data_IF_719197708662
#
_entry.id   IF_719197708662
#
_cell.length_a   1.000
_cell.length_b   1.000
_cell.length_c   1.000
_cell.angle_alpha   90.00
_cell.angle_beta   90.00
_cell.angle_gamma   90.00
#
_symmetry.space_group_name_H-M   'P 1'
#
loop_
_entity.id
_entity.type
_entity.pdbx_description
1 polymer ?
#
# COMPACT_ATOMS: atom_id res chain seq x y z
N UNK A 1 -8.20 4.86 -18.76
CA UNK A 1 -9.47 3.80 -17.43
C UNK A 1 -10.21 2.55 -18.15
N UNK A 2 -11.02 2.68 -19.11
CA UNK A 2 -11.79 2.19 -20.67
C UNK A 2 -10.91 0.86 -20.89
N UNK A 3 -9.97 1.41 -21.16
CA UNK A 3 -8.88 0.52 -22.05
C UNK A 3 -8.23 -0.54 -21.12
N UNK A 4 -7.96 -0.21 -20.21
CA UNK A 4 -6.85 -0.78 -19.45
C UNK A 4 -7.96 -2.01 -18.68
N UNK A 5 -9.47 -1.39 -18.49
CA UNK A 5 -10.31 -2.91 -17.95
C UNK A 5 -10.38 -3.78 -18.90
N UNK A 6 -10.35 -3.45 -20.73
CA UNK A 6 -10.75 -4.83 -21.18
C UNK A 6 -9.67 -5.27 -21.60
N UNK A 7 -8.02 -5.01 -21.32
CA UNK A 7 -6.86 -6.40 -21.09
C UNK A 7 -7.38 -6.93 -20.00
N UNK A 8 -7.76 -6.98 -18.53
CA UNK A 8 -8.30 -7.48 -17.13
C UNK A 8 -9.53 -8.40 -17.79
N UNK A 9 -9.81 -8.45 -18.98
CA UNK A 9 -11.44 -8.95 -18.86
C UNK A 9 -11.39 -10.20 -19.06
N UNK A 10 -10.04 -10.83 -19.89
CA UNK A 10 -10.11 -12.53 -20.28
C UNK A 10 -9.34 -12.85 -18.93
N UNK A 11 -9.01 -12.35 -17.35
CA UNK A 11 -8.54 -12.86 -16.94
C UNK A 11 -8.82 -12.54 -15.13
N UNK A 12 -10.53 -12.19 -15.39
CA UNK A 12 -11.70 -11.99 -14.71
C UNK A 12 -11.79 -12.98 -13.91
N UNK A 13 -11.90 -14.25 -14.29
CA UNK A 13 -12.07 -15.06 -13.08
C UNK A 13 -10.74 -15.65 -12.38
N UNK A 14 -9.80 -15.60 -12.74
CA UNK A 14 -8.71 -15.82 -12.38
C UNK A 14 -8.58 -14.89 -11.04
N UNK A 15 -8.73 -13.70 -11.52
CA UNK A 15 -8.54 -11.99 -10.28
C UNK A 15 -9.35 -12.36 -9.40
N UNK A 16 -10.58 -12.93 -9.83
CA UNK A 16 -11.38 -13.15 -8.51
C UNK A 16 -11.39 -14.44 -8.01
N UNK A 17 -10.98 -15.40 -8.37
CA UNK A 17 -10.44 -16.62 -7.32
C UNK A 17 -9.13 -16.37 -6.40
N UNK A 18 -8.62 -14.87 -6.85
CA UNK A 18 -7.20 -14.93 -6.41
C UNK A 18 -7.87 -13.36 -4.79
N UNK A 19 -9.06 -12.69 -5.44
CA UNK A 19 -9.58 -11.90 -4.17
C UNK A 19 -10.03 -12.49 -3.30
N UNK A 20 -10.77 -13.72 -3.75
CA UNK A 20 -11.57 -14.66 -3.02
C UNK A 20 -10.34 -15.58 -2.16
N UNK A 21 -9.25 -16.05 -2.27
CA UNK A 21 -8.32 -16.44 -1.40
C UNK A 21 -7.93 -15.72 -0.63
N UNK A 22 -7.19 -14.06 -0.94
CA UNK A 22 -6.74 -13.46 -0.38
C UNK A 22 -7.67 -12.66 0.60
N UNK A 23 -9.36 -12.81 0.44
CA UNK A 23 -10.03 -12.64 1.79
C UNK A 23 -10.68 -13.49 2.61
N UNK A 24 -10.25 -14.46 1.96
CA UNK A 24 -10.04 -16.02 2.94
C UNK A 24 -8.91 -15.82 3.80
N UNK A 25 -7.94 -15.45 3.66
CA UNK A 25 -6.49 -15.45 4.20
C UNK A 25 -6.97 -14.79 5.52
N UNK A 26 -7.58 -13.20 4.94
CA UNK A 26 -7.72 -12.25 6.11
C UNK A 26 -8.49 -12.52 6.89
N UNK A 27 -9.58 -13.04 6.07
CA UNK A 27 -11.24 -13.86 7.38
C UNK A 27 -10.39 -14.79 8.23
N UNK A 28 -9.66 -15.80 8.39
CA UNK A 28 -8.75 -16.51 8.97
C UNK A 28 -8.26 -15.75 10.02
N UNK A 29 -7.04 -14.40 9.42
CA UNK A 29 -6.64 -13.43 10.50
C UNK A 29 -6.70 -13.12 11.37
N UNK A 30 -8.55 -12.76 11.16
CA UNK A 30 -9.17 -11.79 12.01
C UNK A 30 -10.19 -12.85 12.94
N UNK A 31 -10.30 -14.19 12.26
CA UNK A 31 -10.52 -15.21 13.52
C UNK A 31 -9.91 -15.44 14.69
N UNK A 32 -8.25 -15.32 14.57
CA UNK A 32 -7.17 -15.87 15.73
C UNK A 32 -7.47 -15.21 16.96
N UNK A 33 -7.88 -13.69 17.31
CA UNK A 33 -7.96 -13.05 18.30
C UNK A 33 -9.08 -13.88 19.16
N UNK A 34 -10.13 -14.14 18.20
CA UNK A 34 -11.47 -14.89 18.75
C UNK A 34 -11.43 -15.88 19.43
N UNK A 35 -10.11 -16.67 19.05
CA UNK A 35 -9.83 -18.26 18.98
C UNK A 35 -8.66 -17.86 20.56
N UNK A 36 -8.01 -16.61 20.25
CA UNK A 36 -7.42 -16.68 21.90
C UNK A 36 -7.80 -16.25 22.80
N UNK A 37 -8.92 -15.11 22.40
CA UNK A 37 -9.44 -14.74 23.53
C UNK A 37 -10.46 -16.22 24.41
N UNK A 38 -10.68 -16.88 24.04
CA UNK A 38 -11.17 -18.16 23.93
C UNK A 38 -10.28 -19.48 25.36
N UNK A 39 -8.91 -19.05 24.83
CA UNK A 39 -8.08 -19.77 25.42
C UNK A 39 -8.06 -18.98 26.51
N UNK A 40 -7.70 -18.00 26.59
CA UNK A 40 -7.53 -17.00 27.55
C UNK A 40 -8.66 -17.33 28.95
N UNK A 41 -9.79 -17.24 28.39
CA UNK A 41 -10.91 -16.92 29.40
C UNK A 41 -11.52 -18.46 29.78
N UNK A 42 -11.58 -19.25 29.06
CA UNK A 42 -11.87 -21.11 28.76
C UNK A 42 -10.70 -21.78 29.39
N UNK A 43 -9.20 -21.44 28.86
CA UNK A 43 -8.22 -22.21 29.09
C UNK A 43 -7.29 -22.24 29.71
N UNK A 44 -6.98 -20.61 30.07
CA UNK A 44 -6.42 -20.82 31.33
C UNK A 44 -6.83 -20.60 32.49
N UNK A 45 -7.73 -19.74 32.21
CA UNK A 45 -8.72 -19.14 33.56
C UNK A 45 -9.24 -20.30 34.17
N UNK A 46 -9.59 -21.26 33.35
CA UNK A 46 -10.44 -22.69 33.72
C UNK A 46 -9.24 -23.69 34.12
N UNK A 47 -8.18 -23.21 33.95
CA UNK A 47 -6.68 -24.81 34.33
C UNK A 47 -6.85 -25.95 33.41
N UNK A 48 -7.64 -25.64 32.45
CA UNK A 48 -7.66 -27.49 31.36
C UNK A 48 -7.30 -26.92 30.60
N UNK A 49 -6.21 -27.79 30.88
CA UNK A 49 -4.99 -27.94 29.68
C UNK A 49 -5.17 -29.06 28.25
N UNK A 50 -6.39 -29.55 28.81
CA UNK A 50 -6.43 -30.52 27.23
C UNK A 50 -7.65 -29.12 26.48
N UNK A 51 -8.50 -28.68 27.04
CA UNK A 51 -8.89 -27.85 26.06
C UNK A 51 -7.97 -26.58 25.44
N UNK A 52 -7.29 -26.07 26.16
CA UNK A 52 -6.10 -25.17 25.55
C UNK A 52 -5.15 -25.83 24.06
N UNK A 53 -5.06 -27.51 24.20
CA UNK A 53 -4.37 -27.79 23.43
C UNK A 53 -5.37 -28.10 21.71
N UNK A 54 -6.61 -28.43 22.45
CA UNK A 54 -7.21 -28.73 21.03
C UNK A 54 -7.57 -27.33 20.38
N UNK A 55 -8.01 -26.32 21.33
CA UNK A 55 -7.57 -25.08 20.47
C UNK A 55 -7.01 -24.20 20.28
N UNK A 56 -5.21 -24.81 20.49
CA UNK A 56 -4.29 -24.41 19.84
C UNK A 56 -4.00 -25.27 18.58
N UNK A 57 -4.24 -26.25 18.39
CA UNK A 57 -4.60 -27.25 17.14
C UNK A 57 -5.80 -26.13 16.21
N UNK A 58 -6.51 -26.65 16.85
CA UNK A 58 -7.65 -25.10 15.93
C UNK A 58 -7.28 -24.06 15.38
N UNK A 59 -7.13 -23.40 16.11
CA UNK A 59 -5.92 -22.22 15.79
C UNK A 59 -4.75 -22.59 14.71
N UNK A 60 -4.02 -23.59 14.63
CA UNK A 60 -2.77 -23.96 13.84
C UNK A 60 -3.50 -24.29 12.80
N UNK A 61 -4.83 -24.92 12.82
CA UNK A 61 -5.09 -24.87 11.21
C UNK A 61 -5.91 -24.29 10.29
N UNK A 62 -6.70 -22.86 11.42
CA UNK A 62 -6.88 -21.66 10.90
C UNK A 62 -5.43 -21.10 10.38
N UNK A 63 -4.25 -20.93 10.97
CA UNK A 63 -3.22 -20.06 10.20
C UNK A 63 -2.83 -21.06 8.98
N UNK A 64 -2.68 -22.31 9.01
CA UNK A 64 -2.25 -23.24 8.12
C UNK A 64 -3.80 -22.93 6.66
N UNK A 65 -4.42 -23.10 6.99
CA UNK A 65 -5.41 -22.79 5.58
C UNK A 65 -5.16 -20.91 5.38
N UNK A 66 -5.31 -20.37 6.71
CA UNK A 66 -4.65 -18.62 6.01
C UNK A 66 -3.13 -18.73 5.02
N UNK A 67 -2.14 -19.46 5.58
CA UNK A 67 -1.19 -19.68 4.74
C UNK A 67 -1.41 -20.23 3.31
N UNK A 68 -2.20 -21.04 3.17
CA UNK A 68 -2.43 -21.48 1.89
C UNK A 68 -3.26 -20.52 1.09
N UNK A 69 -4.00 -20.06 1.52
CA UNK A 69 -5.01 -19.34 0.95
C UNK A 69 -4.07 -18.16 0.41
N UNK A 70 -3.36 -17.53 1.09
CA UNK A 70 -2.49 -16.14 0.71
C UNK A 70 -1.78 -16.61 -0.41
N UNK A 71 -0.68 -17.42 -0.01
CA UNK A 71 -0.08 -18.50 -0.93
C UNK A 71 -0.72 -18.75 -2.48
N UNK A 72 -1.79 -19.19 -2.27
CA UNK A 72 -2.84 -19.27 -3.79
C UNK A 72 -3.08 -17.99 -4.09
N UNK A 73 -3.48 -17.48 -3.32
CA UNK A 73 -4.46 -15.93 -3.88
C UNK A 73 -2.95 -14.92 -4.77
N UNK A 74 -1.81 -14.86 -4.04
CA UNK A 74 -0.80 -14.18 -3.99
C UNK A 74 -0.26 -14.68 -5.65
N UNK A 75 -0.14 -15.76 -5.68
CA UNK A 75 0.52 -16.77 -6.95
C UNK A 75 -0.97 -16.41 -8.21
N UNK A 76 -1.98 -16.59 -8.11
CA UNK A 76 -2.81 -16.58 -8.83
C UNK A 76 -2.92 -14.85 -9.49
N UNK A 77 -2.77 -14.24 -8.67
CA UNK A 77 -2.53 -12.45 -8.85
C UNK A 77 -1.57 -11.97 -9.30
N UNK A 78 -0.02 -12.58 -9.19
CA UNK A 78 0.69 -12.76 -9.73
C UNK A 78 1.25 -12.76 -11.19
N UNK A 79 0.54 -13.84 -11.62
CA UNK A 79 0.23 -14.48 -13.12
C UNK A 79 -0.61 -13.39 -13.62
N UNK A 80 -1.67 -13.50 -13.11
CA UNK A 80 -2.88 -12.27 -14.10
C UNK A 80 -2.00 -10.77 -14.52
N UNK A 81 -1.28 -10.11 -12.97
CA UNK A 81 -0.63 -8.98 -13.65
C UNK A 81 0.38 -9.37 -14.55
N UNK A 82 1.32 -10.72 -14.27
CA UNK A 82 2.43 -11.08 -15.65
C UNK A 82 1.54 -10.87 -16.86
N UNK A 83 0.53 -11.92 -16.86
CA UNK A 83 -0.29 -12.00 -18.77
C UNK A 83 -0.80 -10.53 -18.73
N UNK A 84 -1.23 -10.03 -18.07
CA UNK A 84 -1.84 -8.77 -18.05
C UNK A 84 -0.88 -8.07 -19.03
N UNK A 85 0.60 -8.00 -18.45
CA UNK A 85 1.69 -6.92 -18.41
C UNK A 85 2.53 -7.28 -20.55
N UNK A 86 2.31 -8.42 -20.14
CA UNK A 86 3.12 -9.18 -21.46
C UNK A 86 1.76 -8.61 -23.12
N UNK A 87 0.42 -9.05 -22.41
CA UNK A 87 -0.39 -8.30 -23.60
C UNK A 87 -0.28 -6.93 -23.68
N UNK A 88 0.26 -6.45 -23.07
CA UNK A 88 -0.35 -4.50 -22.70
C UNK A 88 1.58 -4.07 -23.39
N UNK A 89 2.19 -5.09 -23.04
CA UNK A 89 3.53 -4.68 -23.82
C UNK A 89 3.72 -4.92 -25.54
N UNK A 90 2.66 -6.42 -25.87
CA UNK A 90 3.15 -6.98 -27.36
C UNK A 90 2.15 -6.06 -28.07
N UNK A 91 1.20 -5.31 -27.41
CA UNK A 91 0.19 -4.49 -27.87
C UNK A 91 1.17 -2.81 -27.96
N UNK A 92 1.51 -2.67 -27.36
CA UNK A 92 2.68 -1.12 -27.41
C UNK A 92 3.28 -1.46 -28.93
N UNK A 93 4.18 -2.76 -28.72
CA UNK A 93 5.27 -2.77 -29.26
C UNK A 93 4.58 -3.06 -30.82
N UNK A 94 3.24 -4.07 -31.10
CA UNK A 94 2.34 -3.66 -32.07
C UNK A 94 2.26 -2.69 -32.87
N UNK A 95 1.48 -1.84 -32.12
CA UNK A 95 1.87 -0.35 -32.27
C UNK A 95 2.44 0.37 -32.72
N UNK A 96 3.72 0.14 -32.00
CA UNK A 96 5.22 1.07 -32.81
C UNK A 96 5.44 0.73 -34.02
N UNK A 97 5.58 -0.63 -33.95
CA UNK A 97 5.94 -1.11 -35.07
C UNK A 97 4.17 -0.70 -36.89
N UNK A 98 3.34 -0.52 -36.25
CA UNK A 98 2.39 0.34 -37.16
C UNK A 98 2.34 2.02 -37.38
N UNK A 99 3.24 2.58 -36.44
CA UNK A 99 3.55 4.13 -36.47
C UNK A 99 4.21 4.65 -38.03
N UNK A 100 3.92 5.60 -38.68
CA UNK A 100 4.47 6.09 -39.92
C UNK A 100 5.86 6.48 -39.53
N UNK A 101 6.31 6.63 -40.47
CA UNK A 101 7.64 7.61 -40.16
C UNK A 101 7.84 8.80 -39.49
N UNK A 102 7.06 9.68 -40.22
CA UNK A 102 6.72 10.86 -39.29
C UNK A 102 6.43 10.74 -37.95
N UNK A 103 5.09 9.96 -37.65
CA UNK A 103 5.09 9.56 -36.10
C UNK A 103 6.06 9.41 -35.33
N UNK A 104 6.90 8.24 -36.11
CA UNK A 104 7.69 7.71 -35.22
C UNK A 104 8.86 8.51 -35.02
N UNK A 105 9.41 9.54 -35.74
CA UNK A 105 10.08 10.73 -35.60
C UNK A 105 9.59 12.13 -34.59
N UNK A 106 8.08 12.12 -34.89
CA UNK A 106 7.95 13.52 -33.98
C UNK A 106 8.21 12.68 -32.09
N UNK A 107 7.68 11.60 -31.97
CA UNK A 107 7.91 10.98 -30.75
C UNK A 107 9.00 10.70 -30.13
N UNK A 108 9.88 10.38 -30.93
CA UNK A 108 11.22 9.87 -30.58
C UNK A 108 11.36 8.47 -29.89
N UNK A 109 12.68 7.66 -30.85
CA UNK A 109 12.89 6.75 -29.85
C UNK A 109 13.01 6.33 -28.42
N UNK A 110 13.84 6.98 -27.94
CA UNK A 110 13.79 7.28 -26.94
C UNK A 110 12.06 7.03 -25.79
N UNK A 111 11.35 7.96 -26.07
CA UNK A 111 10.45 8.29 -25.57
C UNK A 111 9.38 6.56 -25.46
N UNK A 112 9.37 6.07 -27.51
CA UNK A 112 8.75 5.04 -27.37
C UNK A 112 9.49 3.86 -26.36
N UNK A 113 10.79 3.48 -26.55
CA UNK A 113 11.54 2.58 -25.26
C UNK A 113 10.94 2.90 -23.86
N UNK A 114 11.00 3.71 -23.45
CA UNK A 114 10.47 3.74 -21.86
C UNK A 114 8.86 4.03 -21.46
N UNK A 115 7.97 3.93 -23.59
CA UNK A 115 6.59 3.85 -22.95
C UNK A 115 6.36 2.27 -22.62
N UNK A 116 7.27 1.80 -23.52
CA UNK A 116 7.97 0.48 -23.73
C UNK A 116 7.79 -0.38 -22.45
N UNK A 117 8.86 0.01 -21.77
CA UNK A 117 9.78 -0.74 -21.01
C UNK A 117 8.79 0.03 -19.30
N UNK A 118 9.41 1.09 -18.86
CA UNK A 118 9.37 1.61 -17.56
C UNK A 118 7.76 2.07 -17.25
N UNK A 119 7.27 2.28 -18.29
CA UNK A 119 5.30 2.53 -17.75
C UNK A 119 4.54 1.41 -17.88
N UNK A 120 5.31 0.55 -19.10
CA UNK A 120 4.08 -0.89 -18.48
C UNK A 120 4.89 -1.53 -17.00
N UNK A 121 5.87 -1.15 -16.64
CA UNK A 121 6.49 -1.61 -15.49
C UNK A 121 5.91 -1.20 -13.87
N UNK A 122 5.51 0.51 -14.58
CA UNK A 122 4.83 1.08 -13.49
C UNK A 122 3.48 0.75 -13.13
N UNK A 123 2.63 0.48 -14.53
CA UNK A 123 1.49 -0.04 -14.02
C UNK A 123 1.06 -1.91 -13.58
N UNK A 124 2.23 -2.43 -13.90
CA UNK A 124 2.71 -3.79 -13.20
C UNK A 124 2.87 -3.18 -11.73
N UNK A 125 3.57 -2.82 -11.50
CA UNK A 125 3.77 -2.84 -10.34
C UNK A 125 2.25 -1.54 -9.61
N UNK A 126 1.75 -1.17 -9.91
CA UNK A 126 0.69 -0.42 -9.81
C UNK A 126 -0.84 -1.59 -9.30
N UNK A 127 -0.87 -2.61 -10.55
CA UNK A 127 -1.73 -3.32 -10.76
C UNK A 127 -1.77 -4.76 -9.82
N UNK A 128 -0.44 -5.01 -9.15
CA UNK A 128 0.02 -6.21 -8.55
C UNK A 128 -0.34 -5.48 -7.27
N UNK A 129 0.01 -4.06 -6.25
CA UNK A 129 -0.05 -3.47 -5.38
C UNK A 129 -1.97 -3.25 -4.73
N UNK A 130 -2.59 -2.85 -5.89
CA UNK A 130 -4.18 -2.90 -5.82
C UNK A 130 -4.85 -4.37 -5.66
N UNK A 131 -4.52 -5.60 -6.65
CA UNK A 131 -4.98 -6.97 -6.30
C UNK A 131 -4.89 -7.44 -5.42
N UNK A 132 -3.77 -7.11 -4.25
CA UNK A 132 -3.44 -7.29 -3.11
C UNK A 132 -4.20 -6.25 -1.94
N UNK A 133 -4.44 -5.43 -2.06
CA UNK A 133 -4.81 -4.48 -1.41
C UNK A 133 -6.58 -4.35 -1.33
N UNK A 134 -7.49 -4.60 -2.46
CA UNK A 134 -8.79 -4.38 -2.60
C UNK A 134 -9.30 -5.05 -2.00
N UNK A 135 -9.38 -6.60 -1.31
CA UNK A 135 -10.52 -7.19 -0.70
C UNK A 135 -9.36 -6.79 0.68
N UNK A 136 -8.09 -7.25 1.06
CA UNK A 136 -7.53 -7.12 2.54
C UNK A 136 -8.05 -5.70 3.20
N UNK A 137 -8.20 -4.41 2.79
CA UNK A 137 -8.56 -3.35 3.20
C UNK A 137 -9.50 -3.12 4.12
N UNK A 138 -11.01 -3.21 3.17
CA UNK A 138 -12.33 -3.28 3.61
C UNK A 138 -12.68 -4.86 4.67
N UNK A 139 -12.00 -5.89 4.50
CA UNK A 139 -12.06 -7.00 5.12
C UNK A 139 -11.75 -6.55 6.71
N UNK A 140 -10.10 -6.31 7.13
CA UNK A 140 -9.82 -5.36 7.69
C UNK A 140 -10.31 -4.42 8.90
N UNK A 141 -11.35 -3.42 8.31
CA UNK A 141 -11.38 -2.89 8.64
C UNK A 141 -13.10 -2.77 9.12
N UNK A 142 -13.76 -3.65 8.42
CA UNK A 142 -15.32 -4.21 8.80
C UNK A 142 -15.28 -5.27 9.59
N UNK A 143 -14.66 -6.20 9.25
CA UNK A 143 -14.48 -7.72 10.09
C UNK A 143 -14.17 -7.49 11.22
N UNK A 144 -12.91 -6.17 11.53
CA UNK A 144 -12.62 -5.94 12.76
C UNK A 144 -13.03 -5.11 13.83
N UNK A 145 -13.68 -4.05 13.14
CA UNK A 145 -14.86 -3.51 13.56
C UNK A 145 -16.22 -4.38 14.67
N UNK A 146 -16.45 -4.78 13.56
CA UNK A 146 -17.54 -5.76 13.53
C UNK A 146 -17.59 -7.21 14.88
N UNK A 147 -16.10 -7.79 14.37
CA UNK A 147 -15.64 -8.41 15.84
C UNK A 147 -15.00 -7.81 17.04
N UNK A 148 -14.75 -7.25 16.88
CA UNK A 148 -14.29 -6.08 18.31
C UNK A 148 -15.67 -5.42 19.09
N UNK A 149 -16.86 -4.89 18.41
CA UNK A 149 -18.03 -4.88 18.73
C UNK A 149 -18.85 -5.67 19.48
N UNK A 150 -18.89 -6.90 18.77
CA UNK A 150 -19.41 -8.77 19.41
C UNK A 150 -18.72 -8.99 20.30
N UNK A 151 -17.14 -8.58 20.88
CA UNK A 151 -16.11 -8.41 22.55
C UNK A 151 -17.19 -7.54 23.00
N UNK A 152 -16.85 -6.31 22.88
CA UNK A 152 -17.47 -5.54 23.63
C UNK A 152 -18.12 -4.16 22.99
N UNK A 153 -18.96 -3.57 23.67
CA UNK A 153 -19.12 -2.47 22.53
C UNK A 153 -18.44 -0.77 22.96
N UNK A 154 -18.67 -1.20 24.33
CA UNK A 154 -17.91 0.21 25.04
C UNK A 154 -16.57 0.35 24.84
N UNK A 155 -15.64 -0.78 24.86
CA UNK A 155 -14.37 -1.13 24.72
C UNK A 155 -13.84 -0.82 22.97
N UNK A 156 -15.31 -1.04 21.87
CA UNK A 156 -14.65 -1.21 20.85
C UNK A 156 -15.10 0.37 20.19
N UNK A 157 -15.75 1.29 21.26
CA UNK A 157 -16.42 2.74 20.97
C UNK A 157 -14.22 3.30 20.80
N UNK A 158 -13.48 2.83 21.47
CA UNK A 158 -12.17 3.16 21.45
C UNK A 158 -11.77 3.13 20.11
N UNK A 159 -11.60 2.07 19.31
CA UNK A 159 -11.62 2.08 18.03
C UNK A 159 -12.28 3.02 17.00
N UNK A 160 -13.35 3.04 17.10
CA UNK A 160 -14.01 4.44 16.33
C UNK A 160 -13.53 5.34 16.43
N UNK A 161 -13.18 6.07 17.36
CA UNK A 161 -13.05 7.46 17.88
C UNK A 161 -11.44 7.58 17.02
N UNK A 162 -10.08 6.52 17.29
CA UNK A 162 -9.01 6.32 17.11
C UNK A 162 -8.71 6.38 15.36
N UNK A 163 -10.02 5.57 14.64
CA UNK A 163 -9.22 5.26 13.08
C UNK A 163 -9.82 6.61 12.68
N UNK A 164 -10.92 7.45 12.76
CA UNK A 164 -10.76 8.79 12.44
C UNK A 164 -10.08 9.75 12.77
N UNK A 165 -9.31 9.51 13.40
CA UNK A 165 -8.47 10.32 14.16
C UNK A 165 -7.28 9.78 13.26
N UNK A 166 -6.73 8.84 13.06
CA UNK A 166 -5.79 8.37 12.38
C UNK A 166 -5.66 8.39 10.69
N UNK A 167 -7.00 8.56 10.37
CA UNK A 167 -7.37 8.87 8.90
C UNK A 167 -7.37 10.28 8.56
N UNK A 168 -7.55 11.13 9.37
CA UNK A 168 -7.20 12.45 9.56
C UNK A 168 -5.99 12.97 9.47
N UNK A 169 -5.14 12.15 10.30
CA UNK A 169 -3.65 12.57 9.83
C UNK A 169 -2.83 11.94 9.21
N UNK A 170 -3.72 11.22 8.42
CA UNK A 170 -3.04 10.65 7.26
C UNK A 170 -3.12 11.38 5.85
N UNK A 171 -4.58 11.84 6.09
CA UNK A 171 -5.18 12.75 5.01
C UNK A 171 -4.03 14.38 5.21
N UNK A 172 -3.93 14.62 5.99
CA UNK A 172 -3.24 15.77 6.93
C UNK A 172 -1.88 15.85 6.28
N UNK A 173 -0.81 14.59 6.42
CA UNK A 173 0.33 14.21 5.67
C UNK A 173 0.06 14.26 4.72
N UNK A 174 -0.66 13.42 3.87
CA UNK A 174 -0.78 13.08 2.04
C UNK A 174 -0.94 14.71 1.53
N UNK A 175 -2.07 15.58 1.95
CA UNK A 175 -1.97 17.11 1.06
C UNK A 175 -0.69 17.28 1.19
N UNK A 176 0.31 16.89 2.42
CA UNK A 176 1.78 17.45 2.81
C UNK A 176 2.44 17.23 1.68
N UNK A 177 2.64 15.88 1.77
CA UNK A 177 3.15 14.94 0.89
C UNK A 177 3.63 15.02 -0.66
N UNK A 178 1.96 14.77 -1.43
CA UNK A 178 2.11 14.55 -2.82
C UNK A 178 2.55 15.89 -3.50
N UNK A 179 2.44 17.49 -2.94
CA UNK A 179 2.61 18.38 -3.62
C UNK A 179 4.14 18.29 -3.53
N UNK A 180 5.23 17.58 -2.99
CA UNK A 180 6.47 17.44 -2.81
C UNK A 180 7.13 16.33 -3.50
N UNK A 181 6.26 15.19 -3.92
CA UNK A 181 6.32 14.39 -4.57
C UNK A 181 6.62 14.78 -6.24
N UNK A 182 5.30 15.52 -6.79
CA UNK A 182 5.15 16.27 -7.94
C UNK A 182 6.46 17.21 -8.43
N UNK A 183 6.92 17.35 -7.28
CA UNK A 183 8.16 18.63 -7.56
C UNK A 183 9.54 17.55 -7.73
N UNK A 184 9.76 16.53 -6.94
CA UNK A 184 10.20 16.00 -7.33
C UNK A 184 10.66 15.96 -9.32
N UNK A 185 9.84 15.24 -9.27
CA UNK A 185 9.98 14.92 -10.73
C UNK A 185 10.67 15.95 -11.90
N UNK A 186 9.67 17.51 -11.47
CA UNK A 186 9.98 18.62 -12.43
C UNK A 186 11.84 18.39 -11.82
N UNK A 187 12.15 18.00 -10.43
CA UNK A 187 13.71 18.84 -10.66
C UNK A 187 14.66 17.48 -10.77
N UNK A 188 14.25 16.42 -11.37
CA UNK A 188 14.50 15.74 -11.97
C UNK A 188 14.87 15.45 -13.53
N UNK A 189 13.82 16.52 -13.91
CA UNK A 189 13.76 16.77 -15.39
C UNK A 189 14.93 18.43 -15.19
N UNK A 190 14.80 19.15 -14.51
CA UNK A 190 16.17 20.06 -14.49
C UNK A 190 17.44 19.80 -14.61
N UNK A 191 17.59 18.13 -13.43
CA UNK A 191 19.21 17.85 -13.55
C UNK A 191 19.04 17.03 -14.58
N UNK A 192 18.19 16.64 -15.43
CA UNK A 192 18.45 15.80 -16.60
C UNK A 192 18.85 16.70 -17.35
N UNK A 193 18.11 17.94 -17.99
CA UNK A 193 18.77 18.64 -18.55
C UNK A 193 20.05 19.09 -18.81
N UNK A 194 20.33 19.66 -17.68
CA UNK A 194 21.87 20.20 -17.08
C UNK A 194 22.44 19.09 -17.48
N UNK A 195 22.65 17.96 -17.40
CA UNK A 195 23.71 16.67 -17.31
C UNK A 195 23.68 16.79 -18.75
N UNK A 196 22.35 16.53 -19.60
CA UNK A 196 22.85 16.86 -20.63
C UNK A 196 23.29 17.76 -21.92
N UNK A 197 23.09 19.18 -21.10
CA UNK A 197 23.42 20.76 -21.68
C UNK A 197 25.20 20.57 -21.65
N UNK A 198 25.48 19.60 -20.18
CA UNK A 198 27.25 19.49 -20.03
C UNK A 198 27.69 18.59 -20.74
N UNK A 199 26.99 17.89 -21.13
CA UNK A 199 27.74 16.38 -21.88
C UNK A 199 27.85 16.97 -23.60
N UNK A 200 27.07 17.62 -23.51
CA UNK A 200 26.82 18.01 -25.40
C UNK A 200 27.83 19.61 -25.35
N UNK A 201 28.07 19.73 -24.04
CA UNK A 201 28.79 21.43 -24.35
C UNK A 201 30.77 21.45 -24.05
N UNK A 202 30.75 20.04 -23.31
CA UNK A 202 32.09 19.83 -22.82
C UNK A 202 32.97 20.40 -23.47
N UNK A 203 32.94 20.35 -24.46
CA UNK A 203 34.56 20.53 -25.32
C UNK A 203 34.49 22.30 -25.02
N UNK A 204 32.89 22.72 -25.08
CA UNK A 204 33.17 24.45 -24.85
C UNK A 204 33.85 24.83 -23.12
N UNK A 205 33.21 23.76 -22.04
CA UNK A 205 33.57 23.90 -20.82
C UNK A 205 35.07 24.03 -20.76
N UNK A 206 35.72 22.95 -21.48
CA UNK A 206 37.12 22.74 -21.06
C UNK A 206 37.86 23.78 -21.87
N UNK A 207 37.46 24.76 -23.06
CA UNK A 207 37.94 25.54 -23.96
C UNK A 207 37.69 27.08 -22.74
N UNK A 208 36.96 27.04 -22.12
CA UNK A 208 36.87 28.44 -21.45
C UNK A 208 36.89 28.09 -20.33
N UNK A 209 37.53 26.89 -19.80
CA UNK A 209 37.65 26.60 -17.88
C UNK A 209 37.20 27.22 -17.52
N UNK A 210 35.68 26.70 -17.60
CA UNK A 210 34.46 27.08 -17.09
C UNK A 210 33.74 25.84 -16.07
N UNK A 211 34.71 24.89 -15.92
CA UNK A 211 34.69 23.73 -14.68
C UNK A 211 33.86 23.93 -13.85
N UNK A 212 34.27 24.36 -13.08
CA UNK A 212 34.08 24.86 -11.62
C UNK A 212 33.02 25.67 -11.66
N UNK A 213 32.34 26.09 -12.33
CA UNK A 213 31.36 27.30 -12.17
C UNK A 213 30.29 26.16 -12.92
N UNK A 214 30.01 25.07 -13.75
CA UNK A 214 29.19 24.20 -14.29
C UNK A 214 28.91 22.97 -13.32
N UNK A 215 30.14 22.65 -12.24
CA UNK A 215 29.92 21.73 -10.96
C UNK A 215 28.75 22.76 -10.03
N UNK A 216 29.23 23.89 -9.89
CA UNK A 216 28.35 24.99 -8.88
C UNK A 216 27.19 24.37 -9.28
N UNK A 217 26.56 24.90 -10.91
CA UNK A 217 24.87 24.28 -11.23
C UNK A 217 24.36 23.53 -11.09
N UNK A 218 25.32 22.49 -11.13
CA UNK A 218 24.93 20.58 -10.89
C UNK A 218 25.00 20.64 -9.34
N UNK A 219 25.39 21.26 -8.58
CA UNK A 219 25.73 21.05 -7.06
C UNK A 219 24.62 21.74 -6.26
N UNK A 220 23.94 23.02 -6.95
CA UNK A 220 23.13 23.69 -6.27
C UNK A 220 21.20 22.69 -6.80
N UNK A 221 21.13 22.52 -7.97
CA UNK A 221 20.45 21.73 -8.47
C UNK A 221 19.91 20.60 -8.25
N UNK A 222 20.80 19.51 -7.35
CA UNK A 222 21.38 18.43 -6.84
C UNK A 222 21.04 18.83 -5.32
N UNK A 223 21.09 19.52 -4.64
CA UNK A 223 20.95 20.21 -3.52
C UNK A 223 19.28 20.53 -2.94
N UNK A 224 18.98 21.12 -4.52
CA UNK A 224 17.34 21.42 -3.94
C UNK A 224 16.81 19.95 -4.00
N UNK A 225 17.01 19.26 -4.99
CA UNK A 225 16.22 18.33 -4.89
C UNK A 225 15.98 17.19 -3.86
N UNK A 226 17.22 17.00 -3.50
CA UNK A 226 17.81 16.25 -2.30
C UNK A 226 17.52 16.67 -1.16
N UNK A 227 17.14 18.09 -0.72
CA UNK A 227 16.16 18.75 0.27
C UNK A 227 14.70 18.16 0.08
N UNK A 228 14.05 18.49 -1.42
CA UNK A 228 12.84 18.17 -1.66
C UNK A 228 12.26 16.74 -1.08
N UNK A 229 13.41 15.77 -1.79
CA UNK A 229 12.86 14.64 -1.68
C UNK A 229 13.34 14.06 -0.06
N UNK A 230 14.10 15.10 0.58
CA UNK A 230 14.55 14.44 2.34
C UNK A 230 13.31 15.32 3.04
N UNK A 231 12.58 16.29 2.66
CA UNK A 231 11.16 16.86 3.21
C UNK A 231 10.22 15.76 2.77
N UNK A 232 10.24 15.22 1.59
CA UNK A 232 8.88 14.53 1.38
C UNK A 232 9.18 13.03 1.89
N UNK A 233 10.35 12.42 2.27
CA UNK A 233 10.70 11.02 3.26
C UNK A 233 10.35 11.61 4.81
N UNK A 234 11.13 12.58 5.32
CA UNK A 234 10.38 12.66 6.67
C UNK A 234 8.90 12.81 6.81
N UNK A 235 8.32 13.25 6.36
CA UNK A 235 6.83 14.06 6.25
C UNK A 235 6.11 12.43 6.47
N UNK A 236 6.83 11.40 5.09
CA UNK A 236 5.90 10.50 4.59
C UNK A 236 6.34 9.30 6.12
N UNK A 237 7.54 9.32 6.61
CA UNK A 237 8.39 8.67 7.81
C UNK A 237 7.46 8.98 9.02
N UNK A 238 7.24 9.93 9.12
CA UNK A 238 6.15 10.49 10.53
C UNK A 238 5.13 9.71 10.62
N UNK A 239 4.49 9.07 9.58
CA UNK A 239 3.08 7.82 9.36
C UNK A 239 2.82 7.06 10.20
N UNK A 240 4.44 6.17 10.33
CA UNK A 240 4.60 5.12 11.42
C UNK A 240 4.82 5.04 12.33
N UNK A 241 5.31 6.27 12.89
CA UNK A 241 5.69 6.42 14.16
C UNK A 241 3.97 6.74 15.10
N UNK A 242 3.63 7.79 14.58
CA UNK A 242 2.37 8.18 14.59
C UNK A 242 1.09 7.35 14.94
N UNK A 243 1.26 6.64 13.88
CA UNK A 243 0.08 5.45 14.10
C UNK A 243 0.76 4.21 14.60
N UNK A 244 1.69 4.41 14.90
CA UNK A 244 1.94 3.92 16.62
C UNK A 244 1.80 4.23 17.62
N UNK A 245 2.55 5.60 18.13
CA UNK A 245 1.81 6.13 19.27
C UNK A 245 0.03 6.09 19.41
N UNK A 246 -0.83 6.08 18.55
CA UNK A 246 -2.07 5.68 18.71
C UNK A 246 -2.75 4.93 18.39
N UNK A 247 -2.13 3.76 18.51
CA UNK A 247 -1.95 2.49 18.78
C UNK A 247 -1.66 2.24 19.79
N UNK A 248 -0.54 1.99 20.70
CA UNK A 248 0.01 2.23 21.60
C UNK A 248 -1.31 2.89 23.03
N UNK A 249 -1.81 4.61 22.97
CA UNK A 249 -2.39 4.91 23.22
C UNK A 249 -3.83 4.57 23.47
N UNK A 250 -4.26 3.87 22.06
CA UNK A 250 -6.09 3.05 22.02
C UNK A 250 -5.83 2.07 23.20
N UNK A 251 -5.01 1.04 23.19
CA UNK A 251 -4.38 0.36 23.56
C UNK A 251 -4.57 0.24 24.88
N UNK A 252 -3.74 1.10 25.76
CA UNK A 252 -3.34 1.88 26.85
C UNK A 252 -5.07 2.51 27.58
N UNK A 253 -5.89 2.64 26.60
CA UNK A 253 -7.05 3.01 27.39
C UNK A 253 -7.90 1.70 27.10
N UNK A 254 -7.56 0.70 26.18
CA UNK A 254 -8.89 -0.25 26.08
C UNK A 254 -8.60 -0.94 27.38
N UNK A 255 -6.81 -1.38 27.94
CA UNK A 255 -6.65 -1.96 29.59
C UNK A 255 -7.32 -1.01 30.23
N UNK A 256 -7.03 0.21 30.47
CA UNK A 256 -7.48 1.04 31.82
C UNK A 256 -8.87 0.36 31.70
N UNK A 257 -9.83 1.15 30.65
CA UNK A 257 -11.25 0.77 30.79
C UNK A 257 -11.71 -1.03 30.83
N UNK A 258 -11.15 -1.37 30.46
CA UNK A 258 -11.55 -2.52 30.32
C UNK A 258 -10.81 -3.06 31.66
N UNK A 259 -9.97 -2.93 32.58
CA UNK A 259 -9.63 -3.50 33.56
C UNK A 259 -10.40 -2.68 34.59
N UNK A 260 -10.48 -1.27 34.36
CA UNK A 260 -11.81 -0.82 35.49
C UNK A 260 -12.92 -1.60 35.22
N UNK A 261 -13.65 -1.47 34.36
CA UNK A 261 -14.97 -2.93 33.97
C UNK A 261 -14.82 -4.26 34.94
N UNK A 262 -13.72 -4.22 34.37
CA UNK A 262 -13.89 -5.85 35.16
C UNK A 262 -13.46 -6.19 36.52
N UNK A 263 -12.72 -4.74 36.93
CA UNK A 263 -12.71 -5.38 38.81
C UNK A 263 -13.99 -4.70 39.51
N UNK A 264 -14.71 -3.62 38.71
CA UNK A 264 -16.18 -3.46 39.22
C UNK A 264 -17.22 -4.08 38.85
N UNK A 265 -16.96 -5.86 38.37
CA UNK A 265 -18.01 -6.59 37.93
C UNK A 265 -19.08 -5.67 36.92
N UNK A 266 -18.77 -4.20 35.90
CA UNK A 266 -19.82 -3.81 34.68
C UNK A 266 -19.55 -4.61 33.73
N UNK A 267 -20.44 -5.55 33.20
CA UNK A 267 -20.46 -6.57 32.36
C UNK A 267 -19.46 -7.24 32.23
N UNK A 268 -19.75 -8.45 31.37
CA UNK A 268 -19.02 -9.51 31.56
C UNK A 268 -17.89 -10.02 30.78
N UNK A 269 -17.29 -8.26 30.81
CA UNK A 269 -15.63 -8.38 30.18
C UNK A 269 -14.73 -9.25 30.40
N UNK A 270 -13.67 -10.08 29.76
CA UNK A 270 -12.55 -10.99 30.31
C UNK A 270 -11.10 -10.41 29.70
N UNK A 271 -10.65 -10.54 30.54
CA UNK A 271 -9.03 -10.38 30.06
C UNK A 271 -9.00 -11.19 28.48
N UNK A 272 -9.34 -12.00 28.45
CA UNK A 272 -9.39 -12.64 26.80
C UNK A 272 -9.97 -11.64 26.12
N UNK A 273 -10.93 -11.04 26.43
CA UNK A 273 -11.63 -9.88 25.86
C UNK A 273 -11.14 -8.59 25.45
N UNK A 274 -10.35 -8.37 26.08
CA UNK A 274 -9.35 -7.15 26.30
C UNK A 274 -8.63 -7.09 25.30
N UNK A 275 -7.68 -8.75 25.38
CA UNK A 275 -6.68 -8.87 24.54
C UNK A 275 -7.05 -8.77 23.01
N UNK A 276 -8.17 -9.67 22.56
CA UNK A 276 -8.64 -9.94 21.29
C UNK A 276 -9.08 -8.84 20.66
N UNK A 277 -9.79 -7.39 21.54
CA UNK A 277 -10.01 -6.22 21.03
C UNK A 277 -9.08 -5.02 20.81
N UNK A 278 -7.88 -5.40 21.81
CA UNK A 278 -6.28 -5.07 21.07
C UNK A 278 -6.01 -5.59 19.96
N UNK A 279 -6.03 -6.84 19.51
CA UNK A 279 -5.92 -7.22 18.54
C UNK A 279 -6.70 -5.80 17.03
N UNK A 280 -7.55 -6.51 17.38
CA UNK A 280 -8.52 -5.69 16.20
C UNK A 280 -8.41 -4.95 15.88
N UNK A 281 -7.74 -3.69 16.73
CA UNK A 281 -7.70 -2.65 16.59
C UNK A 281 -6.25 -2.33 15.63
N UNK A 282 -5.05 -3.34 16.61
CA UNK A 282 -3.63 -2.95 15.72
C UNK A 282 -4.06 -3.40 14.18
N UNK A 283 -4.89 -4.92 14.23
CA UNK A 283 -5.14 -4.61 12.36
C UNK A 283 -6.18 -4.11 11.88
N UNK A 284 -7.10 -2.93 12.48
CA UNK A 284 -7.75 -2.02 11.95
C UNK A 284 -6.97 -0.60 11.54
N UNK A 285 -5.97 -0.51 12.26
CA UNK A 285 -4.75 0.35 12.24
C UNK A 285 -3.51 0.24 11.25
N UNK A 286 -3.35 -1.11 11.08
CA UNK A 286 -2.92 -1.69 9.76
C UNK A 286 -3.43 -1.61 8.56
N UNK A 287 -4.73 -1.38 8.54
CA UNK A 287 -5.20 -1.69 7.27
C UNK A 287 -5.88 -0.27 7.28
N UNK A 288 -5.75 0.66 8.02
CA UNK A 288 -5.66 2.50 7.63
C UNK A 288 -4.47 2.50 6.98
N UNK A 289 -3.27 2.11 7.34
CA UNK A 289 -1.78 2.45 6.96
C UNK A 289 -1.58 1.75 5.97
N UNK A 290 -2.06 0.60 5.40
CA UNK A 290 -2.01 0.21 4.08
C UNK A 290 -2.83 1.26 2.79
N UNK A 291 -4.10 1.25 3.26
CA UNK A 291 -5.26 2.05 2.97
C UNK A 291 -4.28 3.69 1.92
N UNK A 292 -3.59 4.15 3.42
CA UNK A 292 -2.99 5.36 3.18
C UNK A 292 -1.70 5.13 2.28
N UNK A 293 -0.88 4.42 2.32
CA UNK A 293 0.06 4.15 0.93
C UNK A 293 -0.68 3.60 -0.55
N UNK A 294 -1.54 2.87 -0.18
CA UNK A 294 -2.62 3.13 -1.35
C UNK A 294 -2.86 4.52 -2.33
N UNK A 295 -3.29 5.14 -1.40
CA UNK A 295 -4.06 6.36 -1.85
C UNK A 295 -2.50 7.52 -1.95
N UNK A 296 -1.73 7.11 -1.38
CA UNK A 296 -0.69 8.15 -1.92
C UNK A 296 -0.29 7.53 -3.25
N UNK A 297 0.16 6.90 -3.26
CA UNK A 297 0.78 5.96 -5.00
C UNK A 297 -0.02 6.12 -6.35
N UNK A 298 -1.34 6.22 -5.96
CA UNK A 298 -2.25 6.42 -7.09
C UNK A 298 -1.96 7.40 -7.69
N UNK A 299 -2.22 9.30 -7.28
CA UNK A 299 -1.64 10.16 -8.27
C UNK A 299 -0.50 9.73 -8.99
N UNK A 300 0.62 9.08 -8.56
CA UNK A 300 2.15 9.16 -9.17
C UNK A 300 2.15 8.13 -10.56
N UNK A 301 0.99 7.06 -10.18
CA UNK A 301 0.73 6.48 -11.37
C UNK A 301 -0.32 6.70 -12.67
N UNK A 302 -1.42 7.88 -12.14
CA UNK A 302 -2.26 8.37 -12.64
C UNK A 302 -1.94 9.38 -13.57
N UNK A 303 -0.41 10.11 -13.14
CA UNK A 303 0.18 10.79 -14.34
C UNK A 303 0.77 10.26 -15.16
N UNK A 304 1.83 8.97 -14.78
CA UNK A 304 2.40 8.38 -16.15
C UNK A 304 0.94 7.85 -17.04
N UNK A 305 -0.19 6.92 -16.51
CA UNK A 305 -1.01 6.86 -17.32
C UNK A 305 -1.84 7.56 -18.24
N UNK A 306 -1.85 8.84 -17.86
CA UNK A 306 -2.33 10.29 -18.85
C UNK A 306 -1.36 10.48 -19.29
N UNK A 307 -0.29 9.81 -20.20
CA UNK A 307 0.94 10.14 -20.67
C UNK A 307 0.47 9.36 -21.98
N UNK A 308 0.03 8.58 -21.78
CA UNK A 308 -0.48 7.20 -22.57
C UNK A 308 -1.93 7.32 -23.24
N UNK A 309 -2.67 8.16 -22.64
CA UNK A 309 -4.22 8.28 -22.97
C UNK A 309 -3.69 9.66 -24.58
N UNK A 310 -2.96 10.21 -23.89
CA UNK A 310 -2.61 11.58 -25.20
C UNK A 310 -1.88 10.57 -26.58
N UNK A 311 -1.79 8.96 -26.80
CA UNK A 311 -1.20 8.77 -27.96
C UNK A 311 -2.29 7.94 -28.40
N UNK A 312 -3.44 7.93 -27.58
CA UNK A 312 -4.87 6.97 -27.99
C UNK A 312 -5.71 8.12 -28.16
N UNK A 313 -5.43 9.52 -28.94
CA UNK A 313 -5.93 10.37 -29.60
C UNK A 313 -5.54 10.80 -30.73
N UNK A 314 -3.99 10.28 -30.88
CA UNK A 314 -3.57 10.10 -32.48
C UNK A 314 -3.55 9.41 -33.53
#
# INVERSE_FOLDING_TARGET
MKQILRYLKPYLGKLLAATVLIALSTLCDLLLPTWMSAILNGGIAARDFPAIAVRCLQMLAIAAVSLASILGGTRLSTEVVACFCADLRADVFRKVNTLSFEEFGSLGTAALVTRATHDVDTVSWVASMLSGTVATIPMLFLGGVVLAMRKDVVLSLVLLAFVPLLTLIVVLLGKRVLPLWGKSDDYIDVQNALLRERLRGIRVIRAFNTEKREHGRIADATHIMAENIIRANVSMGLLTPLATLFLNISALLIIYLGGWRMVHGVSGVSAGDIFAIIQYVTMVMNGVIMASFAIIMYPVSYTHLRAHETLSDL
#
